data_IF_133103082800
#
_entry.id   IF_133103082800
#
_cell.length_a   1.000
_cell.length_b   1.000
_cell.length_c   1.000
_cell.angle_alpha   90.00
_cell.angle_beta   90.00
_cell.angle_gamma   90.00
#
_symmetry.space_group_name_H-M   'P 1'
#
loop_
_entity.id
_entity.type
_entity.pdbx_description
1 polymer ?
#
# COMPACT_ATOMS: atom_id res chain seq x y z
N UNK A 1 -10.26 -1.76 26.57
CA UNK A 1 -10.93 -0.79 25.53
C UNK A 1 -10.76 -1.31 24.51
N UNK A 2 -11.60 -2.20 23.31
CA UNK A 2 -11.28 -2.72 22.12
C UNK A 2 -10.83 -1.37 21.00
N UNK A 3 -10.04 -1.47 20.47
CA UNK A 3 -9.54 -0.33 19.71
C UNK A 3 -10.25 -0.59 17.86
N UNK A 4 -11.25 -1.36 18.37
CA UNK A 4 -12.33 -2.03 17.14
C UNK A 4 -13.28 -0.59 16.96
N UNK A 5 -13.81 0.41 17.49
CA UNK A 5 -14.97 1.15 17.82
C UNK A 5 -14.50 2.26 17.36
N UNK A 6 -13.58 2.62 17.56
CA UNK A 6 -12.93 4.30 17.44
C UNK A 6 -12.10 4.67 15.83
N UNK A 7 -13.02 5.26 14.92
CA UNK A 7 -12.23 5.48 13.62
C UNK A 7 -11.18 6.49 13.77
N UNK A 8 -10.80 7.22 14.60
CA UNK A 8 -9.64 7.70 15.12
C UNK A 8 -8.14 6.94 14.62
N UNK A 9 -8.87 5.49 15.09
CA UNK A 9 -7.58 4.17 14.65
C UNK A 9 -7.04 4.37 13.12
N UNK A 10 -7.66 4.31 12.44
CA UNK A 10 -7.71 4.82 10.73
C UNK A 10 -7.00 6.44 10.51
N UNK A 11 -7.31 7.17 11.08
CA UNK A 11 -6.09 8.11 11.08
C UNK A 11 -5.04 8.10 11.98
N UNK A 12 -5.04 7.43 12.86
CA UNK A 12 -3.66 7.50 13.83
C UNK A 12 -2.86 6.37 12.80
N UNK A 13 -3.35 5.30 11.91
CA UNK A 13 -2.10 4.45 11.20
C UNK A 13 -1.94 5.26 9.73
N UNK A 14 -3.04 5.88 9.68
CA UNK A 14 -2.53 7.69 8.43
C UNK A 14 -1.61 8.06 9.05
N UNK A 15 -1.70 8.52 10.79
CA UNK A 15 -1.48 10.11 11.40
C UNK A 15 0.49 8.93 10.87
N UNK A 16 0.61 7.52 11.61
CA UNK A 16 1.76 6.91 11.22
C UNK A 16 2.45 6.63 9.69
N UNK A 17 1.54 6.77 8.85
CA UNK A 17 1.90 6.81 7.58
C UNK A 17 2.27 8.45 7.01
N UNK A 18 1.74 9.69 7.52
CA UNK A 18 1.74 10.96 7.13
C UNK A 18 2.55 11.74 8.22
N UNK A 19 2.61 11.53 9.43
CA UNK A 19 2.81 12.78 10.57
C UNK A 19 4.29 12.58 11.16
N UNK A 20 4.44 12.34 12.45
CA UNK A 20 5.46 12.91 13.29
C UNK A 20 6.14 11.69 13.66
N UNK A 21 5.81 10.88 13.17
CA UNK A 21 6.42 9.59 13.66
C UNK A 21 7.11 9.05 12.50
N UNK A 22 8.03 9.60 11.80
CA UNK A 22 8.59 9.43 10.57
C UNK A 22 9.63 7.62 10.83
N UNK A 23 9.30 6.54 10.79
CA UNK A 23 10.82 6.01 10.32
C UNK A 23 11.06 5.96 9.15
N UNK A 24 12.11 6.64 9.78
CA UNK A 24 13.01 6.60 7.89
C UNK A 24 13.52 5.61 6.81
N UNK A 25 12.63 4.94 6.25
CA UNK A 25 12.66 3.41 5.86
C UNK A 25 14.37 3.83 5.57
N UNK A 26 15.09 2.51 5.56
CA UNK A 26 16.18 2.31 5.42
C UNK A 26 16.44 2.25 4.18
N UNK A 27 17.14 3.01 3.38
CA UNK A 27 17.13 3.07 2.28
C UNK A 27 17.97 2.25 1.67
N UNK A 28 18.20 0.93 1.24
CA UNK A 28 19.04 0.14 0.64
C UNK A 28 19.62 0.75 -0.28
N UNK A 29 21.11 -0.18 -1.33
CA UNK A 29 21.65 0.44 -1.69
C UNK A 29 20.69 0.47 -3.76
N UNK A 30 20.16 -0.85 -3.67
CA UNK A 30 18.96 -0.83 -4.45
C UNK A 30 18.38 0.51 -4.75
N UNK A 31 17.40 0.63 -3.65
CA UNK A 31 16.66 1.37 -3.88
C UNK A 31 17.20 3.16 -3.98
N UNK A 32 18.36 3.34 -3.43
CA UNK A 32 19.21 4.27 -3.76
C UNK A 32 19.71 4.45 -5.94
N UNK A 33 19.88 3.45 -5.89
CA UNK A 33 20.31 3.27 -7.19
C UNK A 33 18.68 3.65 -8.21
N UNK A 34 17.64 2.86 -7.75
CA UNK A 34 16.32 3.20 -8.82
C UNK A 34 15.97 4.80 -8.47
N UNK A 35 16.24 5.19 -7.44
CA UNK A 35 15.40 6.64 -7.08
C UNK A 35 16.53 7.51 -8.17
N UNK A 36 17.81 7.22 -8.05
CA UNK A 36 18.87 7.98 -8.86
C UNK A 36 18.77 7.83 -10.23
N UNK A 37 18.08 6.96 -10.64
CA UNK A 37 17.51 6.59 -12.34
C UNK A 37 17.03 7.79 -12.59
N UNK A 38 15.96 8.00 -11.69
CA UNK A 38 14.76 9.18 -12.40
C UNK A 38 15.41 10.87 -11.91
N UNK A 39 16.40 10.73 -11.23
CA UNK A 39 16.72 12.67 -11.21
C UNK A 39 15.93 13.20 -10.39
N UNK A 40 15.60 13.02 -9.41
CA UNK A 40 14.04 13.71 -8.71
C UNK A 40 14.82 14.89 -8.42
N UNK A 41 13.91 15.91 -8.48
CA UNK A 41 14.07 17.35 -7.17
C UNK A 41 13.66 16.69 -5.78
N UNK A 42 14.39 17.76 -4.89
CA UNK A 42 14.17 17.63 -3.49
C UNK A 42 12.71 17.14 -3.02
N UNK A 43 11.53 18.03 -3.31
CA UNK A 43 10.56 17.05 -2.87
C UNK A 43 10.23 15.44 -3.27
N UNK A 44 10.10 15.35 -4.86
CA UNK A 44 9.82 13.89 -5.37
C UNK A 44 10.68 12.88 -4.60
N UNK A 45 11.79 13.72 -4.49
CA UNK A 45 13.09 12.62 -3.89
C UNK A 45 12.31 11.73 -2.86
N UNK A 46 11.90 13.01 -1.42
CA UNK A 46 11.60 12.58 -0.04
C UNK A 46 10.34 11.47 -0.19
N UNK A 47 9.53 11.98 -1.07
CA UNK A 47 8.49 10.63 -1.48
C UNK A 47 8.93 9.49 -2.03
N UNK A 48 9.64 9.22 -3.12
CA UNK A 48 10.29 8.19 -3.04
C UNK A 48 11.08 7.81 -2.75
N UNK A 49 11.94 8.22 -1.76
CA UNK A 49 12.97 7.69 -0.59
C UNK A 49 12.28 6.56 0.23
N UNK A 50 11.09 7.26 0.75
CA UNK A 50 9.82 6.04 1.30
C UNK A 50 9.31 5.58 0.64
N UNK A 51 8.85 6.11 -1.15
CA UNK A 51 7.78 4.54 -1.46
C UNK A 51 8.65 3.46 -2.33
N UNK A 52 9.87 3.95 -2.60
CA UNK A 52 10.63 2.59 -3.32
C UNK A 52 11.11 1.44 -2.17
N UNK A 53 11.79 1.72 -1.42
CA UNK A 53 11.59 0.37 -0.51
C UNK A 53 10.54 -0.11 -0.18
N UNK A 54 9.09 0.25 0.14
CA UNK A 54 8.23 0.20 0.86
C UNK A 54 7.69 -1.47 -0.33
N UNK A 55 7.82 -0.42 -1.80
CA UNK A 55 7.41 -1.61 -2.64
C UNK A 55 8.17 -2.69 -3.31
N UNK A 56 9.50 -2.79 -2.80
CA UNK A 56 10.81 -3.65 -2.64
C UNK A 56 9.81 -4.78 -1.36
N UNK A 57 9.95 -3.92 -0.04
CA UNK A 57 9.30 -5.28 1.09
C UNK A 57 8.02 -5.57 0.56
N UNK A 58 7.09 -4.71 0.07
CA UNK A 58 5.95 -5.65 -0.32
C UNK A 58 6.11 -6.59 -1.54
N UNK A 59 6.32 -6.62 -2.99
CA UNK A 59 6.52 -7.34 -3.85
C UNK A 59 8.21 -7.53 -3.95
N UNK A 60 8.97 -6.81 -4.90
CA UNK A 60 10.42 -6.90 -5.22
C UNK A 60 11.23 -5.86 -5.83
N UNK A 61 12.37 -6.00 -6.31
CA UNK A 61 13.10 -4.84 -6.85
C UNK A 61 12.40 -4.44 -8.73
N UNK A 62 11.82 -5.53 -9.18
CA UNK A 62 11.12 -5.47 -10.20
C UNK A 62 10.11 -4.22 -10.29
N UNK A 63 9.39 -5.29 -9.46
CA UNK A 63 7.76 -3.96 -9.11
C UNK A 63 8.29 -2.41 -8.59
N UNK A 64 9.46 -2.17 -8.08
CA UNK A 64 9.90 -0.87 -7.51
C UNK A 64 10.04 0.08 -8.68
N UNK A 65 10.97 -0.86 -9.51
CA UNK A 65 11.77 -0.56 -11.36
C UNK A 65 10.14 -0.28 -12.27
N UNK A 66 9.13 -1.13 -11.81
CA UNK A 66 8.00 -0.65 -12.38
C UNK A 66 7.52 0.74 -12.18
N UNK A 67 7.28 0.45 -10.67
CA UNK A 67 6.85 2.35 -10.22
C UNK A 67 7.60 3.01 -11.05
N UNK A 68 8.55 3.00 -10.13
CA UNK A 68 9.71 4.62 -10.71
C UNK A 68 10.16 4.28 -12.04
N UNK A 69 9.78 3.84 -12.99
CA UNK A 69 10.02 4.25 -14.80
C UNK A 69 8.54 4.94 -15.20
N UNK A 70 7.45 4.26 -14.46
CA UNK A 70 6.45 5.51 -14.38
C UNK A 70 5.98 6.86 -14.38
N UNK A 71 7.18 6.66 -12.67
CA UNK A 71 7.07 8.29 -12.47
C UNK A 71 8.14 8.94 -13.40
N UNK A 72 9.08 8.41 -13.63
CA UNK A 72 10.12 8.87 -14.14
C UNK A 72 9.84 9.38 -15.44
N UNK A 73 8.40 8.94 -16.28
CA UNK A 73 7.88 9.35 -17.94
C UNK A 73 6.93 10.15 -17.27
N UNK A 74 6.17 10.39 -16.01
CA UNK A 74 5.11 11.53 -15.95
C UNK A 74 6.15 12.84 -15.33
N UNK A 75 7.38 12.35 -14.29
CA UNK A 75 8.20 13.91 -14.18
C UNK A 75 9.30 14.33 -15.39
N UNK A 76 9.38 13.72 -16.38
CA UNK A 76 10.06 13.94 -17.50
C UNK A 76 9.01 15.18 -18.35
N UNK A 77 7.83 14.92 -18.47
CA UNK A 77 6.65 15.23 -19.49
C UNK A 77 6.56 16.90 -18.45
N UNK A 78 6.44 16.43 -16.82
CA UNK A 78 6.28 17.66 -16.20
C UNK A 78 7.63 18.55 -16.12
N UNK A 79 8.25 18.26 -16.29
CA UNK A 79 9.95 19.24 -16.11
C UNK A 79 10.28 19.69 -17.39
N UNK A 80 9.23 19.72 -18.38
CA UNK A 80 9.46 20.74 -20.28
C UNK A 80 8.94 21.83 -19.73
N UNK A 81 7.67 22.00 -19.27
CA UNK A 81 7.00 23.06 -18.99
C UNK A 81 6.75 23.75 -17.39
N UNK A 82 7.54 23.17 -16.58
CA UNK A 82 7.24 23.44 -14.86
C UNK A 82 8.50 23.54 -14.14
N UNK A 83 8.73 24.27 -13.78
CA UNK A 83 10.00 24.46 -12.22
C UNK A 83 9.30 23.03 -11.10
N UNK A 84 8.77 23.29 -11.06
CA UNK A 84 7.89 22.29 -9.53
C UNK A 84 7.50 21.05 -10.33
N UNK A 85 7.26 20.19 -9.16
CA UNK A 85 7.16 18.66 -9.53
C UNK A 85 5.95 18.24 -8.87
N UNK A 86 4.71 19.02 -8.89
CA UNK A 86 3.42 18.61 -8.09
C UNK A 86 2.52 17.41 -8.64
N UNK A 87 2.56 17.82 -9.66
CA UNK A 87 2.04 17.07 -10.41
C UNK A 87 2.57 14.99 -10.38
N UNK A 88 4.14 14.90 -10.58
CA UNK A 88 4.80 13.97 -10.41
C UNK A 88 4.88 13.38 -8.85
N UNK A 89 4.91 14.40 -8.10
CA UNK A 89 4.53 13.90 -6.14
C UNK A 89 3.07 13.67 -6.45
N UNK A 90 2.29 14.14 -6.56
CA UNK A 90 0.77 13.16 -6.78
C UNK A 90 0.40 12.16 -7.05
N UNK A 91 1.22 11.87 -8.22
CA UNK A 91 0.98 10.60 -8.90
C UNK A 91 2.30 9.81 -8.48
N UNK A 92 2.90 10.44 -8.08
CA UNK A 92 3.79 9.13 -7.19
C UNK A 92 3.20 8.28 -5.63
N UNK A 93 2.25 9.18 -5.43
CA UNK A 93 1.47 9.39 -3.92
C UNK A 93 0.34 7.87 -4.18
N UNK A 94 -0.58 8.69 -5.29
CA UNK A 94 -1.75 8.01 -5.90
C UNK A 94 -1.15 6.59 -6.54
N UNK A 95 -0.42 6.50 -6.90
CA UNK A 95 -0.05 5.02 -7.78
C UNK A 95 0.82 4.40 -6.91
N UNK A 96 1.42 5.04 -5.53
CA UNK A 96 1.82 3.74 -4.84
C UNK A 96 0.65 3.03 -3.87
N UNK A 97 -0.76 4.25 -3.51
CA UNK A 97 -1.95 3.64 -3.27
C UNK A 97 -2.48 2.77 -3.79
N UNK A 98 -2.25 2.77 -5.13
CA UNK A 98 -3.32 1.75 -6.15
C UNK A 98 -1.93 0.00 -6.51
N UNK A 99 -0.96 0.32 -6.22
CA UNK A 99 -0.12 -0.77 -6.13
C UNK A 99 0.37 -1.44 -5.00
N UNK A 100 0.69 -0.74 -3.95
CA UNK A 100 0.13 -1.37 -2.80
C UNK A 100 -0.99 -1.83 -1.43
N UNK A 101 -1.71 -2.92 -2.11
CA UNK A 101 -2.84 -3.56 -1.50
C UNK A 101 -3.01 -3.61 -0.48
N UNK A 102 -3.72 -3.31 0.31
CA UNK A 102 -3.69 -4.50 1.82
C UNK A 102 -4.11 -5.56 1.25
N UNK A 103 -3.51 -6.68 1.23
CA UNK A 103 -4.00 -8.23 1.15
C UNK A 103 -3.23 -8.43 1.74
N UNK A 104 -3.64 -10.11 2.19
CA UNK A 104 -3.22 -11.07 3.43
C UNK A 104 -1.39 -10.97 3.56
N UNK A 105 -0.41 -10.98 2.79
CA UNK A 105 0.91 -10.77 2.78
C UNK A 105 0.64 -9.83 3.33
N UNK A 106 0.45 -8.35 2.75
CA UNK A 106 0.61 -7.32 3.25
C UNK A 106 0.22 -7.06 4.57
N UNK A 107 -1.03 -7.25 5.06
CA UNK A 107 -1.00 -6.83 6.63
C UNK A 107 -0.20 -7.69 7.61
N UNK A 108 -0.34 -9.05 6.63
CA UNK A 108 0.67 -9.70 7.45
C UNK A 108 2.32 -8.76 7.99
N UNK A 109 2.93 -8.52 6.93
CA UNK A 109 3.85 -7.79 6.62
C UNK A 109 4.17 -6.93 7.64
N UNK A 110 3.29 -5.92 7.63
CA UNK A 110 2.98 -4.54 8.32
C UNK A 110 2.33 -5.02 10.23
N UNK A 111 2.05 -5.70 10.09
CA UNK A 111 1.78 -6.12 11.07
C UNK A 111 3.02 -6.57 12.18
N UNK A 112 4.39 -7.03 11.15
CA UNK A 112 4.93 -7.49 12.10
C UNK A 112 6.74 -6.36 12.29
N UNK A 113 6.06 -5.40 11.90
CA UNK A 113 6.62 -3.96 11.56
C UNK A 113 7.21 -3.80 13.01
N UNK A 114 8.69 -3.80 13.81
CA UNK A 114 9.30 -3.36 14.71
C UNK A 114 8.58 -2.04 15.10
N UNK A 115 8.64 -1.13 14.04
CA UNK A 115 7.98 0.18 14.90
C UNK A 115 6.23 -0.06 15.58
N UNK A 116 5.52 -1.08 14.99
CA UNK A 116 4.46 -1.23 15.23
C UNK A 116 4.42 -1.59 16.66
N UNK A 117 5.34 -2.60 16.86
CA UNK A 117 5.21 -3.58 17.95
C UNK A 117 6.27 -2.05 19.45
N UNK A 118 6.93 -1.20 18.88
CA UNK A 118 7.24 0.10 19.69
C UNK A 118 6.27 0.80 19.77
N UNK A 119 5.23 1.32 18.88
CA UNK A 119 4.31 2.51 19.26
C UNK A 119 3.57 1.94 19.82
N UNK A 120 2.82 0.50 19.69
CA UNK A 120 1.90 -0.12 20.57
C UNK A 120 2.54 0.11 22.22
N UNK A 121 3.90 -0.42 22.54
CA UNK A 121 4.51 -0.33 23.71
C UNK A 121 4.45 0.52 24.30
N UNK A 122 4.97 1.20 23.64
CA UNK A 122 4.53 3.12 23.96
C UNK A 122 3.61 3.58 25.14
N UNK A 123 2.28 3.03 23.74
CA UNK A 123 0.95 3.64 24.20
C UNK A 123 0.16 2.85 25.23
N UNK A 124 0.66 1.67 25.19
CA UNK A 124 -0.39 0.57 25.64
C UNK A 124 0.85 0.11 26.94
N UNK A 125 1.85 -0.03 27.13
CA UNK A 125 2.70 -0.33 27.82
C UNK A 125 3.27 -2.05 27.36
N UNK A 126 4.28 -2.25 28.12
CA UNK A 126 4.75 -3.60 27.70
C UNK A 126 3.88 -4.47 27.93
N UNK A 127 3.39 -4.84 28.99
CA UNK A 127 2.45 -5.92 29.16
C UNK A 127 1.03 -5.81 28.25
N UNK A 128 1.00 -4.93 27.39
CA UNK A 128 -0.30 -5.38 26.26
C UNK A 128 -0.58 -6.71 25.70
N UNK A 129 -1.79 -7.04 25.70
CA UNK A 129 -1.85 -8.23 25.16
C UNK A 129 -2.64 -7.63 23.40
N UNK A 130 -1.87 -7.91 22.52
CA UNK A 130 -2.24 -7.56 20.96
C UNK A 130 -3.01 -8.99 20.66
N UNK A 131 -4.40 -8.21 20.16
CA UNK A 131 -4.96 -9.52 19.57
C UNK A 131 -5.47 -9.08 18.04
N UNK A 132 -5.15 -9.89 16.95
CA UNK A 132 -5.31 -9.55 15.19
C UNK A 132 -7.17 -9.68 15.23
N UNK A 133 -7.68 -8.61 14.68
CA UNK A 133 -9.14 -8.95 14.50
C UNK A 133 -9.17 -9.26 12.77
N UNK A 134 -9.57 -10.68 12.36
CA UNK A 134 -9.34 -11.15 11.25
C UNK A 134 -10.84 -11.56 10.88
N UNK A 135 -11.02 -11.39 9.42
CA UNK A 135 -12.20 -12.28 9.09
C UNK A 135 -11.13 -13.17 7.58
N UNK A 136 -10.79 -14.07 8.04
CA UNK A 136 -10.31 -14.59 6.74
C UNK A 136 -10.90 -14.70 5.50
N UNK A 137 -10.24 -14.69 4.59
CA UNK A 137 -11.32 -14.87 3.06
C UNK A 137 -12.19 -16.47 2.90
N UNK A 138 -11.33 -17.44 3.65
CA UNK A 138 -11.57 -18.38 3.35
C UNK A 138 -13.21 -19.04 4.46
N UNK A 139 -13.22 -17.84 5.11
CA UNK A 139 -14.10 -18.13 6.20
C UNK A 139 -16.07 -17.37 5.39
N UNK A 140 -15.40 -16.48 4.48
CA UNK A 140 -16.50 -16.06 3.55
C UNK A 140 -17.39 -17.43 2.39
N UNK A 141 -16.44 -18.81 2.06
CA UNK A 141 -16.58 -19.57 1.68
C UNK A 141 -17.85 -20.24 2.43
N UNK A 142 -17.36 -20.58 3.35
CA UNK A 142 -18.23 -21.12 4.79
C UNK A 142 -19.89 -20.29 5.28
N UNK A 143 -19.93 -19.09 5.25
CA UNK A 143 -20.78 -18.68 5.17
C UNK A 143 -22.56 -19.25 4.53
N UNK A 144 -22.15 -19.44 3.19
CA UNK A 144 -22.82 -20.00 2.48
C UNK A 144 -23.67 -21.25 2.22
N UNK A 145 -22.81 -22.10 3.46
CA UNK A 145 -22.71 -23.70 4.14
C UNK A 145 -24.13 -23.76 4.81
N UNK A 146 -25.21 -24.59 5.07
CA UNK A 146 -26.25 -24.32 5.79
C UNK A 146 -25.73 -24.81 7.30
N UNK A 147 -24.76 -25.82 7.23
CA UNK A 147 -24.51 -25.92 8.20
C UNK A 147 -22.87 -24.97 9.36
N UNK A 148 -22.56 -24.92 8.06
CA UNK A 148 -21.02 -24.17 8.75
C UNK A 148 -21.13 -22.65 9.39
N UNK A 149 -22.16 -22.01 8.52
CA UNK A 149 -22.46 -20.29 8.88
C UNK A 149 -23.20 -20.67 10.46
N UNK A 150 -23.39 -21.77 11.24
CA UNK A 150 -23.21 -21.66 13.01
C UNK A 150 -22.32 -21.60 13.53
N UNK A 151 -20.81 -21.57 13.12
CA UNK A 151 -19.77 -22.18 13.65
C UNK A 151 -19.20 -20.87 14.23
N UNK A 152 -19.51 -19.79 15.35
CA UNK A 152 -18.60 -18.63 15.57
C UNK A 152 -17.67 -18.30 15.06
N UNK A 153 -17.86 -17.12 14.56
CA UNK A 153 -16.35 -16.47 13.76
C UNK A 153 -16.66 -16.37 11.91
N UNK A 154 -17.71 -17.62 11.38
CA UNK A 154 -17.58 -17.78 10.35
C UNK A 154 -18.84 -15.98 9.60
N UNK A 155 -19.51 -15.60 9.96
CA UNK A 155 -19.93 -14.27 9.61
C UNK A 155 -19.47 -12.94 10.75
N UNK A 156 -18.31 -13.47 11.58
CA UNK A 156 -17.76 -12.42 12.24
C UNK A 156 -16.14 -12.43 12.49
N UNK A 157 -15.25 -10.90 12.43
CA UNK A 157 -14.20 -11.43 12.56
C UNK A 157 -13.95 -12.20 13.93
N UNK A 158 -12.78 -12.75 13.65
CA UNK A 158 -12.30 -13.71 15.08
C UNK A 158 -10.77 -12.77 15.36
N UNK A 159 -10.95 -12.81 16.55
CA UNK A 159 -9.74 -12.42 17.94
C UNK A 159 -8.43 -13.60 17.78
N UNK A 160 -7.73 -13.10 16.92
CA UNK A 160 -6.20 -13.92 17.10
C UNK A 160 -5.53 -13.34 18.10
N UNK A 161 -4.81 -14.34 18.84
CA UNK A 161 -3.59 -13.44 19.66
C UNK A 161 -2.44 -13.33 18.95
N UNK A 162 -1.63 -13.68 20.29
CA UNK A 162 -0.18 -13.48 19.93
C UNK A 162 0.57 -14.83 19.48
N UNK A 163 -0.37 -15.69 19.49
CA UNK A 163 0.15 -17.26 18.85
C UNK A 163 0.29 -17.12 17.53
N UNK A 164 -0.86 -16.52 16.77
CA UNK A 164 -0.75 -16.43 15.48
C UNK A 164 0.58 -15.51 14.81
N UNK A 165 1.39 -14.70 15.72
CA UNK A 165 2.58 -13.82 14.78
C UNK A 165 3.11 -14.76 13.74
N UNK A 166 3.54 -15.95 14.31
CA UNK A 166 4.31 -17.07 13.48
C UNK A 166 3.55 -17.77 11.39
N UNK A 167 2.09 -17.80 11.85
CA UNK A 167 0.93 -17.17 10.59
C UNK A 167 1.62 -16.40 9.45
N UNK A 168 1.62 -15.20 10.28
CA UNK A 168 1.98 -14.00 9.80
C UNK A 168 3.73 -13.62 9.07
N UNK A 169 4.40 -14.19 9.89
CA UNK A 169 5.74 -14.58 9.23
C UNK A 169 5.68 -15.61 8.22
N UNK A 170 5.07 -16.94 8.00
CA UNK A 170 4.85 -17.49 7.20
C UNK A 170 4.38 -16.70 6.25
N UNK A 171 3.26 -15.84 6.16
CA UNK A 171 2.27 -15.29 4.66
C UNK A 171 3.95 -14.28 4.37
N UNK A 172 3.83 -13.68 5.33
CA UNK A 172 5.16 -12.03 4.57
C UNK A 172 6.39 -13.09 4.01
N UNK A 173 6.46 -14.23 4.09
CA UNK A 173 7.72 -14.64 3.46
C UNK A 173 7.04 -15.54 1.86
N UNK A 174 5.83 -15.87 2.13
CA UNK A 174 5.12 -16.38 1.00
C UNK A 174 4.69 -14.94 -0.05
N UNK A 175 4.82 -13.56 0.24
CA UNK A 175 4.91 -12.65 -0.87
C UNK A 175 5.55 -12.83 -2.35
N UNK A 176 6.03 -13.52 -2.45
CA UNK A 176 7.07 -14.00 -3.95
C UNK A 176 5.68 -14.51 -4.74
N UNK A 177 4.74 -15.67 -3.97
CA UNK A 177 3.40 -15.93 -4.66
C UNK A 177 2.38 -15.24 -5.40
N UNK A 178 2.28 -13.97 -4.75
CA UNK A 178 1.58 -13.15 -4.92
C UNK A 178 1.34 -12.83 -6.42
N UNK A 179 0.42 -12.91 -6.97
CA UNK A 179 -0.06 -13.14 -8.57
C UNK A 179 0.04 -14.08 -9.43
N UNK A 180 0.85 -15.19 -9.26
CA UNK A 180 1.12 -16.25 -9.60
C UNK A 180 -0.13 -17.69 -9.71
N UNK A 181 -0.08 -18.61 -10.14
CA UNK A 181 -0.88 -19.51 -10.08
C UNK A 181 -0.55 -20.16 -8.89
N UNK A 182 0.44 -20.12 -8.15
CA UNK A 182 0.66 -20.75 -6.51
C UNK A 182 0.12 -19.66 -5.46
N UNK A 183 -0.83 -18.14 -5.98
CA UNK A 183 -1.54 -17.50 -5.17
C UNK A 183 -2.46 -18.18 -4.51
N UNK A 184 -2.28 -19.25 -3.11
CA UNK A 184 -3.69 -19.46 -2.93
C UNK A 184 -4.27 -18.55 -1.87
N UNK A 185 -3.93 -17.30 -1.80
CA UNK A 185 -5.14 -16.74 -0.88
C UNK A 185 -5.95 -15.62 -2.16
N UNK A 186 -5.22 -15.50 -3.91
CA UNK A 186 -6.22 -14.99 -4.65
C UNK A 186 -7.13 -15.77 -5.24
N UNK A 187 -7.57 -17.41 -4.49
CA UNK A 187 -8.29 -18.17 -4.96
C UNK A 187 -9.63 -17.62 -3.65
N UNK A 188 -9.54 -17.07 -2.94
CA UNK A 188 -10.72 -16.35 -2.28
C UNK A 188 -11.00 -15.28 -2.08
N UNK A 189 -10.32 -14.37 -2.80
CA UNK A 189 -10.23 -12.93 -3.30
C UNK A 189 -10.21 -12.35 -4.80
N UNK A 190 -9.98 -13.42 -5.54
CA UNK A 190 -10.29 -13.35 -7.24
C UNK A 190 -11.01 -11.73 -7.63
N UNK A 191 -12.42 -11.61 -7.52
CA UNK A 191 -12.75 -10.53 -7.81
C UNK A 191 -12.15 -9.16 -7.50
N UNK A 192 -11.53 -9.18 -6.04
CA UNK A 192 -11.25 -8.35 -5.62
C UNK A 192 -9.98 -7.41 -6.00
N UNK A 193 -9.22 -8.41 -6.15
CA UNK A 193 -8.20 -8.08 -6.40
C UNK A 193 -7.80 -7.89 -8.33
N UNK A 194 -8.94 -8.68 -9.01
CA UNK A 194 -9.33 -8.10 -10.17
C UNK A 194 -10.12 -6.82 -10.62
N UNK A 195 -10.96 -6.03 -9.68
CA UNK A 195 -11.03 -5.13 -9.35
C UNK A 195 -9.81 -4.11 -9.58
N UNK A 196 -8.93 -4.21 -8.61
CA UNK A 196 -8.07 -3.80 -7.93
C UNK A 196 -7.18 -3.39 -9.21
N UNK A 197 -6.77 -4.42 -9.81
CA UNK A 197 -5.84 -4.34 -11.22
C UNK A 197 -6.39 -3.66 -12.36
N UNK A 198 -7.72 -3.39 -12.29
CA UNK A 198 -8.52 -2.66 -13.30
C UNK A 198 -8.26 -1.37 -13.01
N UNK A 199 -8.86 -0.98 -12.12
CA UNK A 199 -7.92 0.49 -11.14
C UNK A 199 -7.07 1.03 -11.67
N UNK A 200 -5.60 -0.09 -11.19
CA UNK A 200 -4.00 0.07 -11.46
C UNK A 200 -4.56 0.74 -12.85
N UNK A 201 -4.63 -0.60 -13.79
CA UNK A 201 -4.91 -0.20 -15.34
C UNK A 201 -4.84 1.27 -15.82
N UNK A 202 -6.64 0.99 -15.60
CA UNK A 202 -7.47 2.52 -16.22
C UNK A 202 -6.59 3.62 -15.23
N UNK A 203 -6.06 3.90 -14.06
CA UNK A 203 -5.54 5.03 -13.14
C UNK A 203 -4.11 5.48 -14.22
N UNK A 204 -3.38 4.11 -14.92
CA UNK A 204 -1.97 4.11 -15.50
C UNK A 204 -2.12 5.07 -16.99
N UNK A 205 -3.04 4.30 -17.71
CA UNK A 205 -3.75 4.72 -18.92
C UNK A 205 -4.37 6.08 -18.99
N UNK A 206 -4.82 6.38 -18.14
CA UNK A 206 -5.42 8.20 -18.08
C UNK A 206 -3.96 9.29 -17.79
N UNK A 207 -3.58 8.77 -17.00
CA UNK A 207 -1.83 9.10 -16.66
C UNK A 207 -1.64 9.27 -18.47
N UNK A 208 -0.92 7.85 -18.67
CA UNK A 208 -0.28 8.04 -20.50
C UNK A 208 -1.26 9.12 -20.98
N UNK A 209 -2.57 8.70 -21.16
CA UNK A 209 -3.43 9.85 -22.28
C UNK A 209 -3.00 11.11 -22.24
N UNK A 210 -3.31 11.42 -21.12
CA UNK A 210 -3.01 12.84 -21.20
C UNK A 210 -1.41 13.66 -20.79
N UNK A 211 -0.57 12.94 -20.31
CA UNK A 211 0.95 13.43 -21.15
C UNK A 211 1.25 14.09 -22.04
N UNK A 212 0.96 14.27 -22.91
CA UNK A 212 1.29 15.11 -24.35
C UNK A 212 0.14 16.28 -23.93
N UNK A 213 -0.59 17.08 -22.93
CA UNK A 213 -0.96 18.03 -22.79
C UNK A 213 -0.75 18.57 -21.56
N UNK A 214 -0.18 17.92 -20.79
CA UNK A 214 1.03 17.87 -19.67
C UNK A 214 2.41 18.99 -20.04
N UNK A 215 2.60 18.41 -21.22
CA UNK A 215 4.23 18.73 -22.00
C UNK A 215 3.88 19.95 -23.02
N UNK A 216 2.63 19.89 -23.10
CA UNK A 216 2.19 21.01 -23.96
C UNK A 216 1.47 22.44 -22.92
N UNK A 217 1.94 22.63 -22.04
CA UNK A 217 1.26 23.29 -21.50
C UNK A 217 -0.37 23.77 -21.20
N UNK A 218 -1.11 22.50 -22.17
CA UNK A 218 -2.30 22.68 -21.70
C UNK A 218 -3.43 22.30 -20.60
N UNK A 219 -2.44 21.39 -19.70
CA UNK A 219 -3.27 21.30 -18.23
C UNK A 219 -3.49 22.21 -17.57
N UNK A 220 -3.99 22.72 -17.45
CA UNK A 220 -4.11 23.00 -15.83
C UNK A 220 -4.52 22.23 -14.32
N UNK A 221 -3.38 22.04 -13.67
CA UNK A 221 -2.90 20.34 -13.18
C UNK A 221 -4.07 20.60 -12.06
N UNK A 222 -4.12 22.25 -11.35
CA UNK A 222 -4.52 21.87 -9.97
C UNK A 222 -6.31 21.80 -9.73
N UNK A 223 -7.14 21.62 -10.49
CA UNK A 223 -8.76 21.66 -10.75
C UNK A 223 -9.16 20.18 -11.26
N UNK A 224 -8.65 19.66 -12.12
CA UNK A 224 -9.10 18.43 -13.05
C UNK A 224 -8.99 17.16 -11.81
N UNK A 225 -6.99 17.24 -11.19
CA UNK A 225 -6.53 16.52 -10.78
C UNK A 225 -7.38 16.14 -9.67
N UNK A 226 -7.22 16.94 -8.95
CA UNK A 226 -7.40 16.93 -7.49
C UNK A 226 -9.39 16.45 -8.13
N UNK A 227 -9.83 17.04 -8.52
CA UNK A 227 -10.97 16.36 -8.69
C UNK A 227 -11.66 14.74 -9.19
N UNK A 228 -10.56 13.98 -9.75
CA UNK A 228 -10.76 12.93 -10.52
C UNK A 228 -9.85 12.11 -9.36
N UNK A 229 -8.97 12.66 -8.95
CA UNK A 229 -7.99 11.72 -8.36
C UNK A 229 -7.78 11.54 -7.10
N UNK A 230 -8.94 12.40 -6.61
CA UNK A 230 -8.49 12.56 -5.01
C UNK A 230 -9.33 11.44 -4.63
N UNK A 231 -8.75 10.56 -3.84
CA UNK A 231 -9.59 9.33 -2.90
C UNK A 231 -9.45 9.81 -1.62
N UNK A 232 -10.55 10.93 -1.40
CA UNK A 232 -10.53 11.23 0.41
C UNK A 232 -10.99 9.46 0.76
#
# INVERSE_FOLDING_TARGET
>A
RTLVSDPSWVESIDMYRTGDLKPTPKVTKEAKKIINSIKPDKELRQILEFRIPELIEYQNIKYAEEYASFIKKVYKAEKKERSASVLSQNVAKYLFKLMAIKDEYEVARLSLKAELDMALSQEFGSSAKIHYMLHPPFLKMLENVPLLNRIPGVKSKIALGSWFRPFYMLLKNLKFVRGTKLDFMALFSSDVREADRAVLDHYKSNIIKNLPDIGNGKYETNKTFDKYYRFD
#
